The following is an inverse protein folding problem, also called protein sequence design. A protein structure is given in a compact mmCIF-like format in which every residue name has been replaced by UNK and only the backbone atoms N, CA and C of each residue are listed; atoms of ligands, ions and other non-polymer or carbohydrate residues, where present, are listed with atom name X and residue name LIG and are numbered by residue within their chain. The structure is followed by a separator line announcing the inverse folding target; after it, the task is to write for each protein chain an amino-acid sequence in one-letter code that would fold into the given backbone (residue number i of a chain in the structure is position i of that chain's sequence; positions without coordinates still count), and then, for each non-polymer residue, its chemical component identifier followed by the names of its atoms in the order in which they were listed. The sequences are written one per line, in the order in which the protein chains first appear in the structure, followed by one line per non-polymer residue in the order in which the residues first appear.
data_IF_607739864530
#
_entry.id   IF_607739864530
#
_cell.length_a   1.000
_cell.length_b   1.000
_cell.length_c   1.000
_cell.angle_alpha   90.00
_cell.angle_beta   90.00
_cell.angle_gamma   90.00
#
_symmetry.space_group_name_H-M   'P 1'
#
loop_
_entity.id
_entity.type
_entity.pdbx_description
1 polymer ?
#
# COMPACT_ATOMS: atom_id res chain seq x y z
N UNK A 1 -0.44 -11.77 22.60
CA UNK A 1 -1.09 -13.73 22.70
C UNK A 1 -2.49 -12.93 22.11
N UNK A 2 -2.79 -14.09 21.13
CA UNK A 2 -4.27 -14.14 20.54
C UNK A 2 -5.79 -14.53 21.63
N UNK A 3 -6.34 -13.83 21.29
CA UNK A 3 -7.86 -13.81 22.15
C UNK A 3 -8.82 -15.14 21.66
N UNK A 4 -9.65 -15.60 22.38
CA UNK A 4 -10.72 -16.80 21.66
C UNK A 4 -11.52 -16.20 20.63
N UNK A 5 -11.89 -14.71 20.49
CA UNK A 5 -12.34 -14.09 19.98
C UNK A 5 -11.28 -13.91 18.14
N UNK A 6 -10.05 -13.79 18.48
CA UNK A 6 -8.89 -13.20 17.40
C UNK A 6 -8.88 -14.75 16.91
N UNK A 7 -8.62 -15.95 17.78
CA UNK A 7 -8.24 -17.43 17.45
C UNK A 7 -9.62 -17.54 16.17
N UNK A 8 -10.96 -17.29 16.63
CA UNK A 8 -12.27 -17.21 16.19
C UNK A 8 -11.91 -16.90 14.65
N UNK A 9 -11.84 -15.18 14.88
CA UNK A 9 -11.61 -14.24 13.42
C UNK A 9 -10.86 -14.72 12.76
N UNK A 10 -9.61 -15.25 12.77
CA UNK A 10 -8.29 -15.57 12.53
C UNK A 10 -8.15 -16.68 11.85
N UNK A 11 -9.23 -17.14 12.46
CA UNK A 11 -9.11 -19.18 12.13
C UNK A 11 -8.47 -19.52 10.72
N UNK A 12 -8.85 -18.52 9.89
CA UNK A 12 -8.47 -19.29 8.70
C UNK A 12 -7.25 -19.33 7.98
N UNK A 13 -6.24 -18.14 8.11
CA UNK A 13 -5.11 -17.86 8.12
C UNK A 13 -4.16 -18.24 9.04
N UNK A 14 -4.69 -18.49 10.43
CA UNK A 14 -3.55 -19.16 11.12
C UNK A 14 -3.33 -20.99 10.81
N UNK A 15 -4.19 -21.04 9.81
CA UNK A 15 -4.07 -22.49 9.16
C UNK A 15 -2.86 -22.69 8.08
N UNK A 16 -2.84 -21.48 7.48
CA UNK A 16 -1.25 -21.26 6.56
C UNK A 16 -0.20 -21.67 7.70
N UNK A 17 0.55 -22.73 7.56
CA UNK A 17 1.76 -23.57 8.05
C UNK A 17 2.96 -22.36 8.13
N UNK A 18 3.34 -21.41 6.92
CA UNK A 18 4.05 -20.50 7.01
C UNK A 18 3.94 -19.23 7.30
N UNK A 19 2.18 -18.76 7.69
CA UNK A 19 2.30 -17.67 8.67
C UNK A 19 1.79 -17.82 10.10
N UNK A 20 1.25 -18.79 10.62
CA UNK A 20 0.52 -19.46 11.65
C UNK A 20 0.38 -18.15 13.03
N UNK A 21 0.59 -18.44 13.90
CA UNK A 21 0.38 -17.56 15.21
C UNK A 21 1.11 -16.61 15.34
N UNK A 22 2.37 -16.34 14.56
CA UNK A 22 3.11 -15.77 14.86
C UNK A 22 3.28 -14.95 13.92
N UNK A 23 3.09 -15.44 12.75
CA UNK A 23 2.25 -14.15 11.61
C UNK A 23 1.44 -13.40 12.00
N UNK A 24 0.02 -13.75 12.71
CA UNK A 24 -1.17 -12.98 12.64
C UNK A 24 -0.32 -12.12 14.03
N UNK A 25 0.14 -12.56 15.04
CA UNK A 25 1.05 -11.80 16.21
C UNK A 25 1.63 -10.45 15.63
N UNK A 26 2.10 -10.60 14.99
CA UNK A 26 3.19 -9.58 13.75
C UNK A 26 2.27 -9.33 13.30
N UNK A 27 1.34 -9.27 12.67
CA UNK A 27 0.43 -8.20 12.13
C UNK A 27 -0.70 -7.38 13.36
N UNK A 28 -0.99 -7.85 13.99
CA UNK A 28 -1.42 -7.00 15.36
C UNK A 28 -0.43 -6.34 16.00
N UNK A 29 0.74 -6.15 15.93
CA UNK A 29 1.80 -5.70 16.60
C UNK A 29 1.94 -4.34 15.23
N UNK A 30 1.93 -4.42 14.11
CA UNK A 30 2.02 -4.04 13.15
C UNK A 30 1.28 -2.51 13.03
N UNK A 31 1.93 -1.73 12.53
CA UNK A 31 1.33 0.16 12.15
C UNK A 31 1.60 0.35 10.57
N UNK A 32 -0.03 0.06 9.73
CA UNK A 32 0.51 0.61 8.80
C UNK A 32 -0.04 1.86 8.07
N UNK A 33 0.79 3.00 7.36
CA UNK A 33 0.63 4.30 6.75
C UNK A 33 0.04 3.62 5.08
N UNK A 34 -1.44 4.10 5.32
CA UNK A 34 -2.00 4.01 3.75
C UNK A 34 -2.02 5.70 3.23
N UNK A 35 -1.80 5.73 1.98
CA UNK A 35 -1.65 7.24 1.33
C UNK A 35 -2.30 7.32 0.52
N UNK A 36 -3.63 7.89 0.05
CA UNK A 36 -4.76 7.73 -0.72
C UNK A 36 -5.66 6.45 -0.84
N UNK A 37 -6.88 6.96 -0.21
CA UNK A 37 -8.12 5.99 -0.48
C UNK A 37 -9.27 5.91 -1.27
N UNK A 38 -8.41 6.07 -1.84
CA UNK A 38 -9.30 5.95 -3.98
C UNK A 38 -9.22 4.32 -4.69
N UNK A 39 -9.61 4.36 -5.65
CA UNK A 39 -9.62 2.74 -6.11
C UNK A 39 -8.63 1.67 -5.48
N UNK A 40 -7.20 2.05 -5.80
CA UNK A 40 -5.96 1.45 -4.88
C UNK A 40 -6.38 0.90 -3.52
N UNK A 41 -6.26 2.37 -2.62
CA UNK A 41 -6.75 1.98 -1.09
C UNK A 41 -7.61 1.54 -0.51
N UNK A 42 -8.58 1.76 -1.21
CA UNK A 42 -10.51 1.46 -0.68
C UNK A 42 -9.91 -0.30 -0.42
N UNK A 43 -9.86 -1.38 -1.39
CA UNK A 43 -9.22 -2.60 -0.99
C UNK A 43 -8.19 -2.93 0.01
N UNK A 44 -7.53 -2.14 -0.46
CA UNK A 44 -5.59 -1.68 0.18
C UNK A 44 -6.30 -2.18 1.57
N UNK A 45 -7.21 -1.08 2.32
CA UNK A 45 -7.94 -1.38 3.98
C UNK A 45 -8.32 -2.02 4.21
N UNK A 46 -9.60 -2.33 3.06
CA UNK A 46 -10.57 -3.50 3.61
C UNK A 46 -9.93 -4.52 4.06
N UNK A 47 -8.97 -5.17 2.87
CA UNK A 47 -8.23 -6.49 3.10
C UNK A 47 -7.02 -6.23 4.46
N UNK A 48 -6.09 -5.18 4.42
CA UNK A 48 -5.41 -5.33 5.61
C UNK A 48 -6.52 -4.99 7.05
N UNK A 49 -7.35 -4.40 7.22
CA UNK A 49 -8.18 -4.81 8.41
C UNK A 49 -8.82 -5.81 8.66
N UNK A 50 -9.43 -6.46 7.40
CA UNK A 50 -9.94 -8.16 7.96
C UNK A 50 -8.54 -8.88 8.27
N UNK A 51 -7.81 -8.55 7.73
CA UNK A 51 -6.47 -9.52 8.19
C UNK A 51 -6.03 -8.90 9.32
N UNK A 52 -6.40 -8.52 10.23
CA UNK A 52 -5.73 -7.85 11.42
C UNK A 52 -4.84 -7.22 11.63
N UNK A 53 -4.03 -6.58 11.17
CA UNK A 53 -2.96 -5.12 11.03
C UNK A 53 -3.83 -4.03 12.35
N UNK A 54 -2.83 -4.34 13.36
CA UNK A 54 -2.84 -3.95 14.45
C UNK A 54 -3.55 -2.31 14.66
N UNK A 55 -2.54 -1.48 13.65
CA UNK A 55 -2.65 0.38 13.54
C UNK A 55 -2.87 0.31 12.15
N UNK A 56 -3.40 1.03 11.44
CA UNK A 56 -4.05 2.03 10.48
C UNK A 56 -3.87 3.34 10.11
N UNK A 57 -2.70 4.08 9.69
CA UNK A 57 -2.72 5.74 9.88
C UNK A 57 -3.29 5.90 8.03
N UNK A 58 -4.48 6.33 7.92
CA UNK A 58 -5.26 6.30 6.92
C UNK A 58 -4.94 8.26 6.47
N UNK A 59 -4.25 8.22 4.93
CA UNK A 59 -4.25 10.04 5.06
C UNK A 59 -5.08 10.04 3.61
N UNK A 60 -5.96 11.01 3.29
CA UNK A 60 -6.38 11.65 2.14
C UNK A 60 -6.87 12.61 2.23
N UNK A 61 -6.28 13.72 1.87
CA UNK A 61 -7.38 15.30 1.28
C UNK A 61 -8.17 15.40 0.96
N UNK A 62 -8.61 14.09 0.52
CA UNK A 62 -9.73 14.88 -0.83
C UNK A 62 -11.43 14.42 0.17
N UNK A 63 -13.03 14.53 -0.66
CA UNK A 63 -13.91 13.73 0.09
C UNK A 63 -14.02 13.29 -1.43
N UNK A 64 -15.48 12.30 -0.74
CA UNK A 64 -16.20 11.58 -1.27
C UNK A 64 -17.15 11.94 -2.83
N UNK A 65 -16.91 11.58 -3.74
CA UNK A 65 -17.88 12.14 -4.71
C UNK A 65 -18.80 10.96 -5.30
N UNK A 66 -19.65 11.43 -5.70
CA UNK A 66 -20.96 10.10 -6.38
C UNK A 66 -19.74 9.46 -7.60
N UNK A 67 -19.14 10.35 -8.51
CA UNK A 67 -17.93 9.45 -9.51
C UNK A 67 -16.90 9.17 -9.24
N UNK A 68 -16.22 8.68 -8.01
CA UNK A 68 -15.56 8.00 -7.34
C UNK A 68 -15.98 6.29 -6.64
N UNK A 69 -17.92 6.46 -6.26
CA UNK A 69 -18.27 4.92 -5.98
C UNK A 69 -17.82 4.37 -6.89
N UNK A 70 -18.05 4.16 -8.07
CA UNK A 70 -17.79 3.44 -8.85
C UNK A 70 -16.63 2.48 -9.14
N UNK A 71 -15.20 2.52 -8.20
CA UNK A 71 -14.07 2.25 -7.85
C UNK A 71 -13.31 1.90 -6.40
N UNK A 72 -14.18 3.29 -5.50
CA UNK A 72 -13.68 3.19 -4.45
C UNK A 72 -14.52 2.97 -3.50
N UNK A 73 -14.33 1.60 -2.96
CA UNK A 73 -15.40 0.41 -2.84
C UNK A 73 -15.10 0.36 -0.86
N UNK A 74 -14.67 1.33 -0.38
CA UNK A 74 -14.59 1.52 0.73
C UNK A 74 -15.64 3.02 1.35
N UNK A 75 -15.96 3.21 0.55
CA UNK A 75 -17.08 4.64 0.42
C UNK A 75 -18.55 4.15 -0.25
N UNK A 76 -19.51 4.84 0.29
CA UNK A 76 -20.95 4.81 0.21
C UNK A 76 -21.52 5.63 -0.45
N UNK A 77 -22.69 5.71 -0.83
CA UNK A 77 -23.55 6.68 -1.37
C UNK A 77 -23.96 8.04 0.02
N UNK A 78 -24.03 7.39 1.44
CA UNK A 78 -24.16 7.87 2.25
C UNK A 78 -22.80 8.76 2.73
N UNK A 79 -21.85 8.78 1.94
CA UNK A 79 -20.72 9.23 2.36
C UNK A 79 -20.19 10.20 1.29
N UNK A 80 -20.86 10.69 0.42
CA UNK A 80 -20.89 11.66 0.09
C UNK A 80 -20.73 13.08 0.33
N UNK A 81 -19.51 14.01 -0.31
CA UNK A 81 -19.06 15.29 0.67
C UNK A 81 -18.27 14.72 2.22
N UNK A 82 -18.07 13.90 2.61
CA UNK A 82 -17.25 13.83 3.64
C UNK A 82 -16.15 13.19 3.11
N UNK A 83 -15.13 13.15 3.77
CA UNK A 83 -13.46 13.53 3.95
C UNK A 83 -13.01 11.39 3.68
N UNK A 84 -12.80 11.34 2.50
CA UNK A 84 -12.22 10.39 2.29
C UNK A 84 -11.50 9.16 3.72
N UNK A 85 -10.55 9.67 3.59
CA UNK A 85 -9.91 9.04 5.19
C UNK A 85 -10.43 9.01 6.50
N UNK A 86 -12.10 9.76 6.25
CA UNK A 86 -12.94 9.18 7.55
C UNK A 86 -13.89 8.73 7.33
N UNK A 87 -14.37 8.25 5.84
CA UNK A 87 -15.41 7.65 5.64
C UNK A 87 -14.70 6.03 5.66
N UNK A 88 -13.54 5.90 5.22
CA UNK A 88 -12.84 4.74 4.93
C UNK A 88 -12.27 3.92 6.08
N UNK A 89 -12.22 4.73 7.46
CA UNK A 89 -12.03 4.78 8.84
C UNK A 89 -13.21 3.92 9.29
N UNK A 90 -14.24 4.83 8.97
CA UNK A 90 -15.94 3.93 9.75
C UNK A 90 -16.15 2.36 9.15
N UNK A 91 -15.68 2.54 7.67
CA UNK A 91 -15.69 1.09 6.73
C UNK A 91 -14.69 -0.24 7.58
N UNK A 92 -13.37 0.45 7.76
CA UNK A 92 -12.46 -0.30 8.56
C UNK A 92 -13.46 -0.57 10.10
N UNK A 93 -13.37 -0.28 11.00
CA UNK A 93 -14.28 -0.09 11.97
C UNK A 93 -15.28 -1.21 11.58
N UNK A 94 -15.89 -0.85 11.28
CA UNK A 94 -17.01 -1.77 10.56
C UNK A 94 -16.85 -3.43 9.98
N UNK A 95 -15.59 -3.41 9.45
CA UNK A 95 -14.86 -4.38 9.39
C UNK A 95 -14.54 -5.50 9.98
N UNK A 96 -13.40 -4.74 11.34
CA UNK A 96 -12.62 -5.02 12.02
C UNK A 96 -12.77 -3.94 13.05
N UNK A 97 -13.38 -4.33 14.25
CA UNK A 97 -13.05 -2.76 15.38
C UNK A 97 -11.93 -3.25 16.20
N UNK A 98 -10.92 -3.45 16.54
CA UNK A 98 -9.81 -4.38 16.87
C UNK A 98 -8.69 -3.41 16.40
N UNK A 99 -8.99 -2.87 14.82
CA UNK A 99 -7.89 -2.25 14.41
C UNK A 99 -7.91 -0.47 15.42
N UNK A 100 -6.82 -0.48 15.28
CA UNK A 100 -6.68 1.33 15.60
C UNK A 100 -6.62 1.76 14.83
N UNK A 101 -7.26 2.82 14.11
CA UNK A 101 -7.57 4.25 13.65
C UNK A 101 -6.98 5.13 13.47
N UNK A 102 -5.95 5.65 13.19
CA UNK A 102 -5.73 7.28 13.01
C UNK A 102 -6.05 8.03 11.73
N UNK A 103 -6.70 9.02 11.08
CA UNK A 103 -7.13 9.56 10.20
C UNK A 103 -6.37 10.83 9.73
N UNK A 104 -5.98 11.32 8.24
CA UNK A 104 -4.83 12.34 8.32
C UNK A 104 -6.32 12.76 6.89
N UNK A 105 -6.82 14.07 7.31
CA UNK A 105 -7.68 14.39 6.34
C UNK A 105 -7.12 15.58 5.59
N UNK A 106 -5.91 15.41 5.14
CA UNK A 106 -5.60 16.68 4.27
C UNK A 106 -4.19 15.58 3.56
N UNK A 107 -3.75 16.65 2.21
CA UNK A 107 -2.53 16.06 1.84
C UNK A 107 -1.01 16.21 2.27
N UNK A 108 -0.68 15.03 2.79
CA UNK A 108 0.76 15.04 3.63
C UNK A 108 1.37 15.74 2.42
N UNK A 109 1.89 16.59 3.08
CA UNK A 109 3.56 17.09 2.48
C UNK A 109 4.82 16.49 2.74
N UNK A 110 6.03 16.90 2.05
CA UNK A 110 7.24 15.97 2.25
C UNK A 110 8.11 16.22 4.25
N UNK A 111 7.73 17.34 4.49
CA UNK A 111 8.13 17.48 5.71
C UNK A 111 7.25 16.73 6.66
N UNK A 112 6.16 16.38 6.69
CA UNK A 112 5.32 16.04 7.41
C UNK A 112 5.98 14.29 7.79
N UNK A 113 6.33 13.93 6.29
CA UNK A 113 6.22 12.34 6.09
C UNK A 113 7.20 11.71 7.10
N UNK A 114 8.47 12.32 7.46
CA UNK A 114 9.44 12.33 8.42
C UNK A 114 9.09 12.14 10.22
N UNK A 115 7.97 13.04 10.46
CA UNK A 115 7.65 12.78 11.66
C UNK A 115 6.33 11.79 11.85
N UNK A 116 5.70 11.28 10.68
CA UNK A 116 4.13 10.70 10.64
C UNK A 116 4.88 9.23 10.30
N UNK A 117 5.87 8.90 9.85
CA UNK A 117 6.89 7.82 9.86
C UNK A 117 7.37 6.82 11.36
N UNK A 118 7.65 7.82 12.15
CA UNK A 118 7.92 7.48 13.14
C UNK A 118 6.57 6.36 14.38
N UNK A 119 7.34 5.06 14.06
CA UNK A 119 6.59 3.74 14.81
C UNK A 119 5.56 3.31 13.62
N UNK A 120 6.08 3.88 12.44
CA UNK A 120 5.45 2.73 10.71
C UNK A 120 6.36 1.82 10.87
N UNK A 121 5.59 0.51 10.18
CA UNK A 121 6.30 -0.40 9.75
C UNK A 121 6.61 -0.77 8.54
N UNK A 122 5.06 0.16 7.67
CA UNK A 122 5.34 -0.36 6.56
C UNK A 122 4.49 1.17 5.72
N UNK A 123 4.80 1.21 4.88
CA UNK A 123 3.65 2.21 3.61
C UNK A 123 3.31 1.80 2.51
N UNK A 124 1.57 1.72 2.26
CA UNK A 124 1.17 1.83 1.39
C UNK A 124 0.96 2.65 0.42
N UNK A 125 1.79 2.71 -1.03
CA UNK A 125 1.46 3.96 -1.85
C UNK A 125 0.14 3.68 -2.92
N UNK A 126 -1.24 4.32 -2.48
CA UNK A 126 -2.06 4.19 -3.37
C UNK A 126 -2.58 5.67 -4.16
N UNK A 127 -1.34 6.51 -4.20
CA UNK A 127 -1.49 7.64 -4.82
C UNK A 127 -1.57 7.58 -6.01
N UNK A 128 -2.13 8.70 -6.73
CA UNK A 128 -2.39 8.76 -8.13
C UNK A 128 -1.36 10.29 -8.42
N UNK A 129 -0.32 10.23 -8.14
CA UNK A 129 0.76 11.83 -8.69
C UNK A 129 1.81 11.27 -8.21
N UNK A 130 3.47 12.23 -9.08
CA UNK A 130 4.27 11.31 -8.73
C UNK A 130 4.70 12.20 -7.76
N UNK A 131 4.43 13.63 -7.35
CA UNK A 131 5.57 14.59 -6.41
C UNK A 131 4.92 13.11 -5.04
N UNK A 132 4.22 12.95 -4.53
CA UNK A 132 3.81 12.02 -3.35
C UNK A 132 4.76 11.09 -3.27
N UNK A 133 5.04 10.05 -4.74
CA UNK A 133 5.08 8.96 -4.61
C UNK A 133 6.66 8.79 -4.58
N UNK A 134 7.56 9.67 -4.95
CA UNK A 134 8.93 10.49 -4.71
C UNK A 134 9.21 10.88 -3.13
N UNK A 135 8.03 11.52 -2.88
CA UNK A 135 8.03 12.07 -0.83
C UNK A 135 8.67 10.98 -0.33
N UNK A 136 6.67 9.69 -0.46
CA UNK A 136 6.97 9.33 0.24
C UNK A 136 8.28 7.73 -0.11
N UNK A 137 9.22 7.86 -1.25
CA UNK A 137 9.85 6.58 -1.50
C UNK A 137 11.29 7.40 -0.71
N UNK A 138 11.36 8.98 -0.59
CA UNK A 138 12.39 9.83 0.35
C UNK A 138 12.26 9.12 1.59
N UNK A 139 11.21 9.38 2.09
CA UNK A 139 10.59 9.04 3.39
C UNK A 139 11.01 7.61 3.93
N UNK A 140 10.31 6.67 3.29
CA UNK A 140 10.63 5.65 3.55
C UNK A 140 11.99 4.91 3.27
N UNK A 141 12.79 5.14 2.47
CA UNK A 141 14.42 5.57 2.64
C UNK A 141 15.11 5.95 4.09
N UNK A 142 14.80 7.25 4.53
CA UNK A 142 15.47 7.17 5.67
C UNK A 142 14.75 6.74 6.60
N UNK A 143 13.49 6.03 7.03
CA UNK A 143 13.31 5.60 7.85
C UNK A 143 13.57 4.10 7.94
N UNK A 144 14.12 3.37 6.22
CA UNK A 144 14.31 2.15 6.72
C UNK A 144 13.26 1.13 6.49
N UNK A 145 12.22 1.26 6.01
CA UNK A 145 10.91 0.76 5.93
C UNK A 145 10.52 0.66 4.49
N UNK A 146 9.89 -0.58 4.46
CA UNK A 146 9.37 -0.81 2.98
C UNK A 146 8.09 -0.14 2.27
N UNK A 147 7.90 0.26 1.11
CA UNK A 147 6.97 0.95 0.10
C UNK A 147 6.52 -0.22 -0.50
N UNK A 148 4.97 -0.51 -0.40
CA UNK A 148 4.30 -0.93 -1.23
C UNK A 148 3.64 -0.18 -1.97
N UNK A 149 4.05 0.00 -3.98
CA UNK A 149 3.21 0.85 -4.56
C UNK A 149 2.93 0.49 -6.16
N UNK A 150 1.55 0.92 -5.83
CA UNK A 150 0.79 0.18 -7.06
C UNK A 150 0.68 1.35 -7.84
N UNK A 151 0.19 1.73 -9.27
CA UNK A 151 -0.27 1.93 -10.10
C UNK A 151 -1.40 1.90 -11.29
N UNK A 152 -2.69 1.97 -11.43
CA UNK A 152 -3.64 1.84 -12.51
C UNK A 152 -3.72 2.75 -13.80
N UNK A 153 -3.64 2.32 -15.07
CA UNK A 153 -4.35 3.16 -15.98
C UNK A 153 -4.50 2.65 -16.77
N UNK A 154 -6.39 2.38 -17.32
CA UNK A 154 -7.24 2.38 -18.10
C UNK A 154 -7.44 0.21 -17.62
N UNK A 155 -6.52 -0.39 -18.21
CA UNK A 155 -6.72 -1.85 -18.18
C UNK A 155 -5.45 -2.39 -18.00
N UNK A 156 -4.57 -1.22 -17.67
CA UNK A 156 -2.57 -1.94 -17.59
C UNK A 156 -2.70 -1.81 -15.38
N UNK A 157 -1.65 -2.21 -15.08
CA UNK A 157 -1.56 -2.43 -13.65
C UNK A 157 -0.04 -2.97 -13.43
N UNK A 158 0.52 -2.20 -12.46
CA UNK A 158 1.92 -2.07 -11.77
C UNK A 158 1.69 -2.53 -10.13
N UNK A 159 2.61 -3.59 -9.65
CA UNK A 159 2.95 -3.35 -8.50
C UNK A 159 4.58 -3.47 -7.91
N UNK A 160 5.06 -2.82 -7.11
CA UNK A 160 6.47 -3.71 -6.44
C UNK A 160 6.44 -3.15 -4.81
N UNK A 161 7.11 -3.89 -4.50
CA UNK A 161 7.69 -3.68 -3.07
C UNK A 161 9.14 -2.91 -3.31
N UNK A 162 9.29 -1.71 -2.55
CA UNK A 162 10.59 -1.04 -2.90
C UNK A 162 10.74 -0.93 -1.23
N UNK A 163 11.91 -1.13 -1.19
CA UNK A 163 12.88 -2.12 0.11
C UNK A 163 14.08 -1.44 0.01
N UNK A 164 14.98 -0.86 0.04
CA UNK A 164 16.53 -0.54 0.02
C UNK A 164 17.19 -1.37 0.87
N UNK A 165 16.53 -0.90 2.17
CA UNK A 165 16.86 -1.46 3.58
C UNK A 165 17.47 -3.02 3.70
N UNK A 166 16.29 -3.74 2.86
CA UNK A 166 17.00 -5.42 2.69
C UNK A 166 17.72 -5.12 1.19
N UNK A 167 18.00 -4.40 1.10
CA UNK A 167 19.18 -4.38 -0.54
C UNK A 167 18.13 -4.50 -1.57
N UNK A 168 17.06 -4.33 -1.71
CA UNK A 168 16.43 -4.27 -3.19
C UNK A 168 16.46 -2.59 -3.52
N UNK A 169 15.23 -2.35 -4.71
CA UNK A 169 15.47 -0.94 -5.34
C UNK A 169 14.61 0.10 -4.51
N UNK A 170 14.58 1.42 -4.76
CA UNK A 170 13.93 2.11 -4.55
C UNK A 170 12.58 2.57 -5.71
N UNK A 171 11.81 3.31 -5.17
CA UNK A 171 10.88 3.63 -6.59
C UNK A 171 11.59 4.76 -8.05
N UNK A 172 12.91 5.33 -7.23
CA UNK A 172 13.35 6.13 -8.33
C UNK A 172 14.67 4.88 -9.14
N UNK A 173 14.58 3.71 -8.53
CA UNK A 173 15.51 3.41 -9.77
C UNK A 173 14.15 3.03 -10.63
N UNK A 174 13.56 2.74 -10.67
CA UNK A 174 12.28 2.35 -11.85
C UNK A 174 12.32 3.63 -12.59
N UNK A 175 11.85 4.84 -11.44
CA UNK A 175 10.91 5.92 -12.52
C UNK A 175 13.36 6.91 -12.39
N UNK A 176 14.05 7.03 -13.04
CA UNK A 176 15.31 7.75 -12.82
C UNK A 176 14.79 9.27 -12.66
N UNK A 177 13.64 9.56 -13.57
CA UNK A 177 12.92 11.03 -13.14
C UNK A 177 11.70 10.86 -13.25
N UNK A 178 11.43 11.90 -12.41
CA UNK A 178 9.75 12.62 -12.38
C UNK A 178 8.97 12.67 -13.94
N UNK A 179 8.41 11.61 -14.09
CA UNK A 179 7.19 11.73 -14.96
C UNK A 179 6.79 13.20 -15.64
N UNK A 180 6.28 13.45 -16.59
CA UNK A 180 5.46 14.76 -16.67
C UNK A 180 4.20 14.27 -16.25
N UNK A 181 3.84 15.11 -15.13
CA UNK A 181 2.27 15.30 -14.42
C UNK A 181 1.34 14.91 -15.42
N UNK A 182 1.83 15.55 -16.91
CA UNK A 182 0.49 15.27 -18.01
C UNK A 182 0.46 14.02 -18.54
N UNK A 183 1.45 12.80 -17.96
CA UNK A 183 1.29 11.43 -18.35
C UNK A 183 0.11 11.09 -17.84
N UNK A 184 -1.35 10.85 -18.60
CA UNK A 184 -2.27 10.06 -18.02
C UNK A 184 -2.40 9.57 -16.73
N UNK A 185 -3.18 10.57 -16.32
CA UNK A 185 -3.56 10.41 -15.04
C UNK A 185 -5.04 9.32 -14.96
N UNK A 186 -5.26 8.32 -14.12
CA UNK A 186 -6.19 8.01 -13.78
C UNK A 186 -7.98 8.27 -14.23
N UNK A 187 -7.68 9.68 -13.65
CA UNK A 187 -8.74 10.82 -13.74
C UNK A 187 -9.13 11.02 -15.77
N UNK A 188 -7.76 11.06 -16.12
CA UNK A 188 -7.78 11.83 -17.87
C UNK A 188 -8.51 10.37 -18.26
N UNK A 189 -7.34 9.29 -18.29
CA UNK A 189 -7.42 7.93 -18.79
C UNK A 189 -8.75 6.75 -18.93
N UNK A 190 -9.54 6.71 -17.69
CA UNK A 190 -10.47 6.44 -17.30
C UNK A 190 -9.49 5.14 -16.65
N UNK A 191 -10.39 4.05 -15.72
CA UNK A 191 -10.02 2.90 -15.34
C UNK A 191 -11.22 1.97 -14.62
N UNK A 192 -11.40 0.79 -15.23
CA UNK A 192 -12.29 0.00 -14.47
C UNK A 192 -11.93 -0.63 -13.21
N UNK A 193 -13.21 -0.56 -12.58
CA UNK A 193 -13.05 -1.06 -11.20
C UNK A 193 -12.57 -2.22 -10.97
N UNK A 194 -12.58 -3.09 -11.10
CA UNK A 194 -11.45 -4.14 -10.90
C UNK A 194 -10.76 -4.52 -11.25
N UNK A 195 -9.90 -3.39 -11.81
CA UNK A 195 -8.44 -3.39 -12.19
C UNK A 195 -8.07 -2.64 -10.91
N UNK A 196 -8.32 -1.88 -10.35
CA UNK A 196 -7.98 -1.18 -8.97
C UNK A 196 -8.11 -2.12 -7.63
N UNK A 197 -9.05 -2.69 -7.85
CA UNK A 197 -9.94 -3.37 -7.34
C UNK A 197 -8.51 -4.91 -7.07
N UNK A 198 -8.67 -5.70 -8.01
CA UNK A 198 -7.24 -6.28 -7.48
C UNK A 198 -5.72 -5.85 -7.51
N UNK A 199 -5.51 -4.97 -7.63
CA UNK A 199 -4.05 -4.41 -7.25
C UNK A 199 -3.78 -3.63 -6.29
N UNK A 200 -5.19 -3.37 -5.80
CA UNK A 200 -5.03 -2.83 -4.27
C UNK A 200 -5.02 -3.90 -3.40
N UNK A 201 -5.64 -5.01 -3.55
CA UNK A 201 -5.71 -6.46 -3.11
C UNK A 201 -4.31 -7.05 -3.12
N UNK A 202 -3.70 -6.49 -3.87
CA UNK A 202 -2.21 -7.59 -4.32
C UNK A 202 -1.38 -6.38 -3.31
N UNK A 203 -1.39 -5.02 -3.16
CA UNK A 203 -0.92 -4.54 -2.00
C UNK A 203 -1.12 -4.75 -0.86
N UNK A 204 -2.19 -4.70 -0.49
CA UNK A 204 -2.28 -5.59 1.05
C UNK A 204 -1.81 -7.24 1.22
N UNK A 205 -1.78 -7.89 -0.10
CA UNK A 205 -1.03 -9.40 0.40
C UNK A 205 0.60 -9.06 0.49
N UNK A 206 1.01 -7.94 -0.52
CA UNK A 206 2.80 -7.86 -0.20
C UNK A 206 2.65 -7.11 1.06
N UNK A 207 1.76 -6.15 1.01
CA UNK A 207 1.91 -5.87 2.81
C UNK A 207 1.85 -6.36 3.64
N UNK A 208 1.04 -7.99 3.92
CA UNK A 208 1.01 -8.97 4.47
C UNK A 208 1.89 -9.73 4.81
N UNK A 209 2.76 -9.85 3.54
CA UNK A 209 3.97 -10.57 3.30
C UNK A 209 5.07 -10.28 4.16
N UNK A 210 5.10 -8.83 3.89
CA UNK A 210 6.40 -7.73 4.57
C UNK A 210 6.54 -8.00 6.07
N UNK A 211 4.87 -7.75 6.55
CA UNK A 211 4.77 -7.40 7.75
C UNK A 211 4.80 -8.82 8.58
N UNK A 212 4.52 -10.09 8.13
CA UNK A 212 4.47 -11.35 8.83
C UNK A 212 5.51 -12.01 8.51
N UNK A 213 6.45 -11.83 7.39
CA UNK A 213 7.52 -12.50 7.15
C UNK A 213 7.49 -13.64 6.24
N UNK A 214 5.99 -13.53 6.02
CA UNK A 214 5.19 -14.82 4.94
C UNK A 214 5.34 -14.94 3.54
N UNK A 215 5.73 -16.27 2.76
CA UNK A 215 6.10 -15.49 1.70
C UNK A 215 7.01 -15.18 0.97
N UNK A 216 7.03 -14.59 -0.52
CA UNK A 216 8.22 -14.09 -0.95
C UNK A 216 7.40 -12.55 -1.09
N UNK A 217 8.13 -11.49 -0.54
CA UNK A 217 7.33 -10.21 -1.22
C UNK A 217 8.48 -10.24 -2.49
N UNK A 218 7.74 -8.95 -3.25
CA UNK A 218 7.43 -8.43 -4.50
C UNK A 218 9.12 -7.53 -4.60
N UNK A 219 10.24 -7.55 -3.71
CA UNK A 219 11.51 -7.10 -3.32
C UNK A 219 12.06 -7.49 -5.13
N UNK A 220 12.51 -6.19 -5.38
CA UNK A 220 13.68 -6.33 -6.71
C UNK A 220 12.75 -6.98 -8.00
N UNK A 221 11.40 -6.98 -7.94
CA UNK A 221 10.46 -7.41 -8.97
C UNK A 221 9.22 -6.54 -9.19
N UNK A 222 9.25 -6.18 -10.42
CA UNK A 222 8.25 -5.43 -10.83
C UNK A 222 6.94 -6.95 -11.17
N UNK A 223 5.55 -6.33 -10.79
CA UNK A 223 4.40 -7.38 -11.73
C UNK A 223 3.87 -6.35 -12.61
N UNK A 224 3.23 -6.43 -13.69
CA UNK A 224 3.01 -6.04 -14.61
C UNK A 224 1.82 -6.36 -15.34
N UNK A 225 0.67 -6.08 -15.34
CA UNK A 225 -0.76 -6.78 -15.42
C UNK A 225 -1.33 -6.22 -16.79
N UNK A 226 -1.72 -6.62 -17.67
CA UNK A 226 -2.72 -6.16 -18.74
C UNK A 226 -4.26 -7.31 -18.65
N UNK A 227 -5.09 -6.53 -17.62
CA UNK A 227 -6.30 -7.16 -17.35
C UNK A 227 -6.91 -7.44 -18.63
N UNK A 228 -6.95 -6.75 -19.96
CA UNK A 228 -8.00 -6.98 -21.23
C UNK A 228 -7.27 -8.34 -21.69
N UNK A 229 -6.16 -9.11 -21.06
CA UNK A 229 -5.87 -10.58 -21.77
C UNK A 229 -5.84 -11.39 -20.48
N UNK A 230 -5.83 -10.78 -19.67
CA UNK A 230 -5.35 -11.26 -17.89
C UNK A 230 -3.70 -11.95 -18.28
N UNK A 231 -3.12 -11.59 -18.82
CA UNK A 231 -1.36 -11.42 -18.88
C UNK A 231 -0.98 -10.84 -17.57
N UNK A 232 0.00 -11.63 -16.75
CA UNK A 232 1.00 -10.95 -15.82
C UNK A 232 2.48 -11.26 -15.97
N UNK A 233 2.95 -10.83 -16.06
CA UNK A 233 4.74 -10.68 -16.24
C UNK A 233 5.16 -10.19 -14.76
N UNK A 234 5.86 -10.98 -14.75
CA UNK A 234 6.62 -10.71 -13.47
C UNK A 234 8.34 -10.42 -13.66
N UNK A 235 9.07 -9.08 -13.62
CA UNK A 235 9.97 -8.79 -14.42
C UNK A 235 11.14 -8.44 -13.23
N UNK A 236 12.33 -8.44 -13.22
CA UNK A 236 13.38 -7.87 -12.95
C UNK A 236 13.58 -6.64 -12.02
N UNK A 237 13.75 -6.24 -11.44
CA UNK A 237 13.80 -4.72 -10.95
C UNK A 237 15.03 -4.65 -10.46
N UNK A 238 16.52 -4.34 -10.86
CA UNK A 238 17.52 -4.08 -10.07
C UNK A 238 17.80 -2.50 -9.83
N UNK A 239 18.29 -2.83 -8.38
CA UNK A 239 18.86 -1.18 -7.50
C UNK A 239 19.81 -1.14 -8.31
N UNK A 240 19.36 0.62 -8.65
CA UNK A 240 20.66 0.96 -9.76
C UNK A 240 22.04 1.66 -8.79
N UNK A 241 23.16 1.66 -9.19
CA UNK A 241 23.91 2.03 -8.66
C UNK A 241 24.33 3.57 -8.48
N UNK A 242 23.64 4.17 -9.56
CA UNK A 242 23.98 5.37 -9.53
C UNK A 242 22.60 6.34 -9.27
N UNK A 243 21.76 5.66 -8.69
CA UNK A 243 20.60 6.27 -8.16
C UNK A 243 20.68 7.03 -7.05
N UNK A 244 20.38 8.50 -7.22
CA UNK A 244 20.29 9.41 -6.24
C UNK A 244 19.62 9.51 -5.19
N UNK A 245 18.73 8.60 -5.17
CA UNK A 245 17.84 8.40 -3.50
C UNK A 245 18.44 7.19 -2.88
N UNK A 246 18.95 6.21 -3.32
CA UNK A 246 19.52 5.26 -2.53
C UNK A 246 20.53 4.32 -2.72
N UNK A 247 21.46 5.28 -3.33
CA UNK A 247 23.24 4.77 -3.50
C UNK A 247 23.88 4.55 -2.88
N UNK A 248 23.79 5.35 -1.42
CA UNK A 248 24.23 5.87 -0.32
C UNK A 248 23.75 4.25 0.49
N UNK A 249 23.02 3.92 0.68
CA UNK A 249 23.16 2.29 1.39
C UNK A 249 23.77 1.24 0.84
N UNK A 250 24.45 0.91 1.96
CA UNK A 250 25.38 -0.25 1.86
C UNK A 250 24.23 -1.49 1.46
N UNK A 251 24.93 -2.46 0.15
CA UNK A 251 24.00 -3.24 -0.07
C UNK A 251 24.03 -4.84 1.28
N UNK A 252 23.39 -4.73 1.38
CA UNK A 252 23.17 -5.99 3.03
C UNK A 252 24.31 -7.35 2.43
N UNK A 253 25.40 -8.00 2.93
CA UNK A 253 26.19 -8.85 2.85
C UNK A 253 24.91 -10.09 2.79
N UNK A 254 24.39 -10.80 1.79
CA UNK A 254 24.26 -11.84 1.70
C UNK A 254 25.11 -13.10 2.14
N UNK A 255 24.57 -13.48 3.12
CA UNK A 255 25.51 -14.56 3.96
C UNK A 255 24.87 -15.73 3.76
#
# INVERSE_FOLDING_TARGET
MLTDVQLQRYGRQLLLHDFDIAGQEALQAATVLIVGLGGLGSPAAIYLAAAGVGRMILADGDVVESSNLQRQISHTEADIGLNKATSAAATVAAINSDVQVETITHTLTEDELSERLQGVDLVVDASDNYPIRFALNRACIASGIPLVSAAAVRTEGQLAVFYPAAGGPCYRCLYPQAGDDTALSCSESGVLAPVVGVLGSLQALEAIKCLANFGEPLIGRLLVMDFRTVEVQRLVLARRSDCPDCQHLSRPQIT
#
